data_IF_687663558559
#
_entry.id   IF_687663558559
#
_cell.length_a   1.000
_cell.length_b   1.000
_cell.length_c   1.000
_cell.angle_alpha   90.00
_cell.angle_beta   90.00
_cell.angle_gamma   90.00
#
_symmetry.space_group_name_H-M   'P 1'
#
loop_
_entity.id
_entity.type
_entity.pdbx_description
1 polymer ?
#
# COMPACT_ATOMS: atom_id res chain seq x y z
N UNK A 1 8.06 -9.87 -1.46
CA UNK A 1 7.20 -8.69 -0.26
C UNK A 1 7.04 -9.35 1.03
N UNK A 2 6.91 -8.02 1.81
CA UNK A 2 6.93 -8.41 3.32
C UNK A 2 6.01 -8.48 3.87
N UNK A 3 5.23 -9.43 4.70
CA UNK A 3 3.79 -9.67 5.37
C UNK A 3 3.21 -8.22 5.63
N UNK A 4 4.02 -6.86 6.32
CA UNK A 4 3.93 -5.95 6.83
C UNK A 4 2.64 -5.64 5.97
N UNK A 5 1.50 -4.88 6.08
CA UNK A 5 0.05 -4.24 5.41
C UNK A 5 -0.49 -5.20 4.82
N UNK A 6 -0.47 -6.84 4.80
CA UNK A 6 -0.83 -7.69 3.96
C UNK A 6 -1.46 -7.42 2.71
N UNK A 7 -0.25 -6.95 1.48
CA UNK A 7 0.07 -6.84 0.50
C UNK A 7 0.11 -7.90 -0.78
N UNK A 8 0.27 -8.53 -0.21
CA UNK A 8 0.96 -10.10 -1.31
C UNK A 8 0.07 -10.61 -2.48
N UNK A 9 -1.26 -10.93 -1.53
CA UNK A 9 -2.72 -11.17 -2.46
C UNK A 9 -3.21 -10.79 -3.49
N UNK A 10 -3.11 -8.82 -2.63
CA UNK A 10 -3.80 -8.06 -3.51
C UNK A 10 -3.02 -7.26 -4.17
N UNK A 11 -1.75 -7.21 -4.51
CA UNK A 11 -0.70 -6.93 -5.18
C UNK A 11 -0.80 -8.09 -6.70
N UNK A 12 -0.79 -9.11 -6.34
CA UNK A 12 -0.69 -11.03 -6.72
C UNK A 12 -1.83 -10.42 -8.11
N UNK A 13 -3.03 -10.30 -7.18
CA UNK A 13 -4.31 -9.76 -7.79
C UNK A 13 -4.21 -8.81 -9.57
N UNK A 14 -4.00 -7.55 -8.53
CA UNK A 14 -3.52 -6.16 -9.55
C UNK A 14 -2.63 -6.53 -10.69
N UNK A 15 -1.75 -7.83 -10.34
CA UNK A 15 -0.48 -8.39 -10.96
C UNK A 15 -1.36 -9.20 -12.35
N UNK A 16 -2.46 -9.86 -11.80
CA UNK A 16 -3.01 -10.71 -13.02
C UNK A 16 -4.13 -9.41 -14.11
N UNK A 17 -4.81 -8.78 -13.17
CA UNK A 17 -5.35 -7.83 -14.07
C UNK A 17 -4.70 -7.32 -15.25
N UNK A 18 -3.19 -6.36 -14.64
CA UNK A 18 -2.97 -5.84 -15.42
C UNK A 18 -1.69 -6.43 -16.54
N UNK A 19 -1.86 -7.78 -16.57
CA UNK A 19 -1.16 -8.32 -17.33
C UNK A 19 -2.13 -8.95 -18.47
N UNK A 20 -2.92 -9.06 -18.03
CA UNK A 20 -4.00 -9.53 -18.97
C UNK A 20 -4.53 -8.76 -20.16
N UNK A 21 -4.71 -6.95 -19.36
CA UNK A 21 -5.02 -6.15 -19.95
C UNK A 21 -3.78 -5.83 -20.80
N UNK A 22 -2.92 -6.02 -20.69
CA UNK A 22 -1.78 -5.53 -22.08
C UNK A 22 -1.50 -6.75 -22.86
N UNK A 23 -1.64 -8.02 -22.45
CA UNK A 23 -1.22 -9.25 -23.49
C UNK A 23 -3.03 -9.40 -24.03
N UNK A 24 -3.98 -8.78 -23.80
CA UNK A 24 -5.22 -8.53 -24.76
C UNK A 24 -5.01 -7.29 -25.49
N UNK A 25 -4.18 -5.70 -25.45
CA UNK A 25 -4.02 -5.16 -26.35
C UNK A 25 -3.17 -5.86 -26.84
N UNK A 26 -2.31 -5.62 -26.85
CA UNK A 26 -0.59 -5.93 -27.19
C UNK A 26 -0.20 -7.02 -27.58
N UNK A 27 -0.24 -8.49 -27.07
CA UNK A 27 0.04 -9.69 -27.39
C UNK A 27 1.29 -9.78 -26.43
N UNK A 28 2.05 -10.47 -26.73
CA UNK A 28 3.38 -10.92 -26.10
C UNK A 28 4.43 -9.81 -25.91
N UNK A 29 4.13 -8.33 -27.16
CA UNK A 29 4.69 -6.86 -26.84
C UNK A 29 4.36 -6.17 -25.54
N UNK A 30 3.07 -6.77 -25.32
CA UNK A 30 2.85 -5.72 -24.04
C UNK A 30 3.42 -6.26 -22.89
N UNK A 31 4.13 -7.59 -22.38
CA UNK A 31 4.75 -7.34 -21.35
C UNK A 31 5.83 -6.47 -21.38
N UNK A 32 6.26 -5.77 -21.81
CA UNK A 32 7.48 -4.61 -21.39
C UNK A 32 6.08 -3.59 -20.66
N UNK A 33 5.07 -3.00 -21.20
CA UNK A 33 4.48 -2.11 -20.57
C UNK A 33 3.89 -2.84 -19.22
N UNK A 34 3.55 -4.09 -18.96
CA UNK A 34 3.08 -4.59 -18.00
C UNK A 34 4.26 -4.34 -16.69
N UNK A 35 5.32 -4.89 -17.11
CA UNK A 35 6.68 -4.27 -16.30
C UNK A 35 6.74 -3.09 -16.00
N UNK A 36 6.82 -2.27 -16.85
CA UNK A 36 6.94 -0.85 -16.44
C UNK A 36 5.55 0.15 -15.92
N UNK A 37 4.71 -0.70 -16.00
CA UNK A 37 3.50 -0.08 -15.04
C UNK A 37 3.72 -0.91 -13.26
N UNK A 38 3.98 -2.30 -13.54
CA UNK A 38 3.85 -3.09 -12.21
C UNK A 38 4.91 -3.05 -11.56
N UNK A 39 5.93 -2.55 -11.78
CA UNK A 39 7.36 -2.68 -10.93
C UNK A 39 7.76 -1.93 -10.25
N UNK A 40 7.52 -0.38 -10.71
CA UNK A 40 8.09 0.65 -9.63
C UNK A 40 6.41 0.33 -8.92
N UNK A 41 5.50 0.63 -8.88
CA UNK A 41 4.35 0.50 -8.11
C UNK A 41 4.46 -1.06 -6.80
N UNK A 42 5.02 -1.67 -7.12
CA UNK A 42 5.35 -2.92 -5.97
C UNK A 42 6.91 -2.72 -5.26
N UNK A 43 7.58 -2.16 -6.24
CA UNK A 43 8.68 -1.50 -5.24
C UNK A 43 8.76 -0.10 -4.34
N UNK A 44 7.67 0.35 -4.92
CA UNK A 44 6.81 1.85 -3.75
C UNK A 44 6.61 1.57 -2.20
N UNK A 45 6.02 -0.55 -2.84
CA UNK A 45 4.88 -1.08 -1.76
C UNK A 45 5.83 -1.57 -1.04
N UNK A 46 7.19 -2.28 -1.54
CA UNK A 46 7.94 -2.86 -0.49
C UNK A 46 9.00 -2.15 0.17
N UNK A 47 9.33 -0.67 -0.30
CA UNK A 47 10.14 0.14 0.38
C UNK A 47 9.33 1.53 1.23
N UNK A 48 7.88 0.93 1.36
CA UNK A 48 6.99 1.76 2.42
C UNK A 48 7.31 0.68 3.74
N UNK A 49 7.30 -0.80 3.48
CA UNK A 49 7.06 -1.60 4.12
C UNK A 49 7.64 -1.46 4.54
N UNK A 50 9.23 -1.43 4.35
CA UNK A 50 10.57 -1.38 5.15
C UNK A 50 10.86 -0.30 6.20
N UNK A 51 10.17 0.61 5.53
CA UNK A 51 9.57 1.54 7.22
C UNK A 51 8.71 1.27 8.21
N UNK A 52 7.71 0.22 8.09
CA UNK A 52 6.70 -0.17 8.67
C UNK A 52 5.37 -0.32 8.63
N UNK A 53 5.24 0.66 6.81
CA UNK A 53 3.89 0.55 6.51
C UNK A 53 2.85 1.02 6.93
N UNK A 54 1.32 0.33 7.06
CA UNK A 54 0.31 0.44 7.57
C UNK A 54 0.91 0.89 9.87
N UNK A 55 1.37 -0.17 9.40
CA UNK A 55 2.16 -0.29 11.17
C UNK A 55 2.90 0.75 11.66
N UNK A 56 3.18 1.89 11.02
CA UNK A 56 3.78 3.11 11.37
C UNK A 56 3.09 3.85 12.50
N UNK A 57 1.72 3.50 12.80
CA UNK A 57 1.11 3.86 13.75
C UNK A 57 1.68 3.44 15.02
N UNK A 58 1.97 2.51 15.16
CA UNK A 58 2.36 1.65 16.20
C UNK A 58 3.79 2.10 16.56
N UNK A 59 4.07 2.96 15.76
CA UNK A 59 5.77 3.45 16.12
C UNK A 59 5.83 4.84 16.60
N UNK A 60 4.71 5.46 15.73
CA UNK A 60 4.09 7.05 15.98
C UNK A 60 3.83 6.74 17.63
N UNK A 61 3.31 5.82 18.40
CA UNK A 61 2.70 5.94 19.11
C UNK A 61 3.50 5.65 20.51
N UNK A 62 4.39 4.59 19.75
CA UNK A 62 5.45 4.33 21.06
C UNK A 62 6.51 5.65 21.19
N UNK A 63 6.94 6.54 19.91
CA UNK A 63 7.83 6.83 20.09
C UNK A 63 7.02 8.27 21.13
N UNK A 64 5.99 8.95 20.93
CA UNK A 64 5.24 9.56 21.55
C UNK A 64 4.97 9.37 23.18
N UNK A 65 4.64 8.38 22.97
CA UNK A 65 4.37 7.98 24.40
C UNK A 65 4.96 6.34 25.16
N UNK A 66 6.06 6.19 25.30
CA UNK A 66 7.07 5.32 25.29
C UNK A 66 6.63 4.10 26.78
N UNK A 67 6.12 5.34 27.61
CA UNK A 67 5.38 4.49 29.27
C UNK A 67 4.13 4.92 29.16
N UNK A 68 3.44 4.48 27.69
CA UNK A 68 2.01 4.18 27.92
C UNK A 68 1.13 5.93 27.87
N UNK A 69 -0.15 5.37 27.73
CA UNK A 69 -0.96 6.49 27.38
C UNK A 69 -2.54 5.96 28.29
N UNK A 70 -3.39 7.19 28.98
CA UNK A 70 -4.53 7.18 29.54
C UNK A 70 -5.65 7.00 28.39
N UNK A 71 -5.60 7.91 27.50
CA UNK A 71 -6.44 8.16 25.84
C UNK A 71 -5.71 8.01 24.64
N UNK A 72 -5.84 6.99 23.54
CA UNK A 72 -5.06 7.41 22.47
C UNK A 72 -5.03 8.86 22.36
N UNK A 73 -6.67 9.83 21.91
CA UNK A 73 -6.55 11.01 21.76
C UNK A 73 -5.57 11.94 22.32
N UNK A 74 -5.24 11.51 23.39
CA UNK A 74 -4.20 12.20 24.04
C UNK A 74 -2.40 12.53 23.26
N UNK A 75 -2.54 11.38 22.76
CA UNK A 75 -1.08 10.89 21.71
C UNK A 75 -1.10 11.51 20.32
N UNK A 76 -2.38 10.92 19.93
CA UNK A 76 -2.43 11.35 18.47
C UNK A 76 -3.32 11.61 17.83
N UNK A 77 -4.11 12.84 17.36
CA UNK A 77 -5.49 12.87 16.89
C UNK A 77 -6.14 11.73 15.52
N UNK A 78 -7.36 11.08 15.69
CA UNK A 78 -7.53 10.74 14.79
C UNK A 78 -7.50 10.49 13.18
N UNK A 79 -7.27 12.41 13.06
CA UNK A 79 -6.61 12.52 11.46
C UNK A 79 -5.40 12.32 11.26
N UNK A 80 -4.34 12.53 12.07
CA UNK A 80 -2.88 11.70 12.06
C UNK A 80 -3.31 10.10 11.37
N UNK A 81 -3.75 9.63 12.60
CA UNK A 81 -3.62 8.07 12.06
C UNK A 81 -4.84 7.52 11.06
N UNK A 82 -5.57 7.99 10.59
CA UNK A 82 -6.04 8.29 9.22
C UNK A 82 -5.42 8.11 8.19
N UNK A 83 -4.22 9.05 8.73
CA UNK A 83 -3.91 9.75 7.10
C UNK A 83 -2.65 8.56 7.15
N UNK A 84 -2.00 7.87 7.94
CA UNK A 84 -1.07 7.19 8.06
C UNK A 84 -1.56 5.98 7.08
N UNK A 85 -2.68 5.62 7.36
CA UNK A 85 -3.30 4.25 6.64
C UNK A 85 -3.56 4.35 5.73
N UNK A 86 -4.46 6.10 5.13
CA UNK A 86 -4.98 6.12 4.08
C UNK A 86 -3.94 6.40 2.70
N UNK A 87 -2.86 7.25 3.44
CA UNK A 87 -1.99 7.31 2.56
C UNK A 87 -1.08 6.14 2.24
N UNK A 88 -0.98 5.03 2.66
CA UNK A 88 -0.53 3.60 2.34
C UNK A 88 -1.45 2.83 1.72
N UNK A 89 -2.92 3.18 2.04
CA UNK A 89 -3.87 2.38 1.27
C UNK A 89 -4.21 3.21 -0.50
N UNK A 90 -3.45 4.31 -0.08
CA UNK A 90 -3.43 5.22 -1.57
C UNK A 90 -2.02 4.42 -2.58
N UNK A 91 -1.15 4.29 -2.05
CA UNK A 91 -0.15 3.99 -2.59
C UNK A 91 -0.04 2.75 -2.99
N UNK A 92 -0.94 1.70 -1.84
CA UNK A 92 -0.91 0.26 -2.30
C UNK A 92 -1.85 -0.21 -3.46
N UNK A 93 -2.91 1.09 -4.24
CA UNK A 93 -3.35 1.31 -4.90
C UNK A 93 -4.92 0.01 -4.90
N UNK A 94 -5.40 -0.07 -3.16
CA UNK A 94 -6.49 -0.60 -3.19
C UNK A 94 -7.68 0.18 -2.37
N UNK A 95 -7.65 1.56 -2.31
CA UNK A 95 -8.71 2.00 -2.03
C UNK A 95 -10.26 2.46 -2.81
N UNK A 96 -11.20 1.77 -2.22
CA UNK A 96 -12.48 1.85 -3.64
C UNK A 96 -12.69 2.38 -4.58
N UNK A 97 -12.31 3.76 -4.24
CA UNK A 97 -12.18 4.61 -5.66
C UNK A 97 -11.34 4.15 -6.54
N UNK A 98 -10.28 3.77 -6.36
CA UNK A 98 -8.72 3.03 -7.18
C UNK A 98 -9.50 1.40 -7.67
N UNK A 99 -9.90 0.76 -6.90
CA UNK A 99 -10.29 -0.30 -7.74
C UNK A 99 -11.75 -0.62 -7.95
N UNK A 100 -12.65 0.58 -8.06
CA UNK A 100 -13.72 0.42 -8.69
C UNK A 100 -14.00 1.39 -10.14
N UNK A 101 -12.65 1.48 -10.63
CA UNK A 101 -12.35 2.12 -11.89
C UNK A 101 -12.91 1.29 -13.19
N UNK A 102 -13.64 1.45 -13.62
CA UNK A 102 -14.21 1.22 -14.80
C UNK A 102 -12.79 1.21 -15.80
#
# INVERSE_FOLDING_TARGET
MYPVGSNGASQAILDAVAIARHLKSDGVAGLGAYDQERRPATADIVRANRKGGPDGVIDLIEERAPDGFAALDDVASPGELRAIVGDYQTMAGYRPDQVNRE
#
